data_IF_329895360066
#
_entry.id   IF_329895360066
#
_cell.length_a   1.000
_cell.length_b   1.000
_cell.length_c   1.000
_cell.angle_alpha   90.00
_cell.angle_beta   90.00
_cell.angle_gamma   90.00
#
_symmetry.space_group_name_H-M   'P 1'
#
loop_
_entity.id
_entity.type
_entity.pdbx_description
1 polymer ?
#
# COMPACT_ATOMS: atom_id res chain seq x y z
N UNK A 1 3.18 9.25 5.44
CA UNK A 1 4.39 9.12 5.34
C UNK A 1 5.80 9.76 4.77
N UNK A 2 5.92 10.67 5.33
CA UNK A 2 7.16 11.59 4.11
C UNK A 2 8.84 10.34 4.32
N UNK A 3 9.31 9.95 3.45
CA UNK A 3 11.19 9.78 3.34
C UNK A 3 11.06 8.64 2.70
N UNK A 4 11.53 7.54 3.23
CA UNK A 4 12.16 6.05 2.52
C UNK A 4 10.85 5.14 3.05
N UNK A 5 10.76 3.84 2.32
CA UNK A 5 10.37 2.76 2.53
C UNK A 5 11.29 1.42 2.76
N UNK A 6 12.19 1.24 3.54
CA UNK A 6 13.09 0.63 3.26
C UNK A 6 12.88 -0.73 4.59
N UNK A 7 14.09 -1.62 4.31
CA UNK A 7 14.24 -2.53 5.75
C UNK A 7 14.14 -2.22 6.74
N UNK A 8 14.44 -1.27 6.97
CA UNK A 8 14.30 -0.37 8.63
C UNK A 8 12.83 -0.25 8.18
N UNK A 9 12.73 0.85 8.15
CA UNK A 9 11.14 1.35 8.10
C UNK A 9 9.83 0.26 7.94
N UNK A 10 10.35 -1.04 7.39
CA UNK A 10 9.40 -1.96 6.68
C UNK A 10 8.81 -2.17 8.17
N UNK A 11 9.33 -3.30 9.13
CA UNK A 11 8.64 -3.57 10.72
C UNK A 11 7.50 -2.84 10.91
N UNK A 12 8.07 -1.80 11.24
CA UNK A 12 6.93 -0.59 12.40
C UNK A 12 5.90 -0.24 10.94
N UNK A 13 6.17 0.08 10.04
CA UNK A 13 4.92 0.58 8.86
C UNK A 13 3.95 -0.99 9.10
N UNK A 14 4.44 -2.51 8.33
CA UNK A 14 3.59 -3.55 8.79
C UNK A 14 2.96 -3.34 9.87
N UNK A 15 3.63 -3.35 11.10
CA UNK A 15 2.48 -3.28 12.04
C UNK A 15 1.75 -2.48 12.11
N UNK A 16 1.68 -1.25 12.16
CA UNK A 16 0.86 0.22 12.31
C UNK A 16 -0.33 -0.14 11.09
N UNK A 17 0.09 -0.39 9.95
CA UNK A 17 -1.06 -1.04 8.96
C UNK A 17 -1.94 -2.68 9.67
N UNK A 18 -1.09 -2.93 9.93
CA UNK A 18 -2.03 -4.42 10.46
C UNK A 18 -2.64 -4.13 11.99
N UNK A 19 -2.17 -3.55 12.69
CA UNK A 19 -2.97 -2.94 14.03
C UNK A 19 -4.55 -2.65 13.16
N UNK A 20 -4.84 -1.49 12.52
CA UNK A 20 -5.39 -0.86 11.88
C UNK A 20 -6.63 -1.99 11.03
N UNK A 21 -5.92 -3.07 10.16
CA UNK A 21 -6.60 -4.27 9.92
C UNK A 21 -7.60 -4.83 10.68
N UNK A 22 -6.68 -5.04 11.43
CA UNK A 22 -7.40 -5.98 12.70
C UNK A 22 -8.40 -5.49 13.09
N UNK A 23 -8.52 -4.19 14.11
CA UNK A 23 -9.57 -3.22 14.49
C UNK A 23 -10.40 -3.09 13.80
N UNK A 24 -11.02 -2.95 12.41
CA UNK A 24 -11.65 -2.64 11.26
C UNK A 24 -11.65 -1.22 11.29
N UNK A 25 -11.37 -0.91 9.77
CA UNK A 25 -11.97 -1.44 8.70
C UNK A 25 -11.83 -2.54 7.68
N UNK A 26 -12.77 -2.99 7.18
CA UNK A 26 -12.31 -3.81 6.04
C UNK A 26 -11.27 -2.97 5.05
N UNK A 27 -11.41 -1.81 4.25
CA UNK A 27 -10.88 -0.86 3.78
C UNK A 27 -9.71 -0.78 3.72
N UNK A 28 -8.75 -0.17 3.57
CA UNK A 28 -7.75 0.70 4.24
C UNK A 28 -7.05 1.30 3.07
N UNK A 29 -6.94 2.15 2.84
CA UNK A 29 -6.35 3.26 1.87
C UNK A 29 -4.94 3.87 2.17
N UNK A 30 -4.09 3.40 2.02
CA UNK A 30 -2.52 3.72 2.19
C UNK A 30 -1.99 5.10 1.28
N UNK A 31 -1.43 6.23 1.61
CA UNK A 31 -0.98 7.26 0.95
C UNK A 31 1.00 7.22 0.57
N UNK A 32 1.20 6.70 -0.11
CA UNK A 32 2.38 6.79 -0.44
C UNK A 32 3.17 7.87 -1.46
N UNK A 33 2.37 9.05 -1.72
CA UNK A 33 2.38 10.07 -2.44
C UNK A 33 3.53 10.99 -1.79
N UNK A 34 3.91 10.93 -0.89
CA UNK A 34 5.13 11.38 0.26
C UNK A 34 6.35 10.75 0.28
N UNK A 35 6.74 9.31 -0.07
CA UNK A 35 7.48 8.32 -0.47
C UNK A 35 8.29 9.26 -1.68
N UNK A 36 9.61 9.21 -1.19
CA UNK A 36 10.89 9.47 -2.02
C UNK A 36 11.57 8.09 -2.88
N UNK A 37 11.51 7.26 -2.26
CA UNK A 37 11.64 5.92 -2.76
C UNK A 37 10.90 4.45 -1.47
N UNK A 38 11.23 3.49 -2.55
CA UNK A 38 11.11 2.50 -1.78
C UNK A 38 11.49 0.74 -2.70
N UNK A 39 12.48 -0.07 -1.14
CA UNK A 39 13.13 -0.99 -1.71
C UNK A 39 12.03 -2.17 -1.82
N UNK A 40 12.99 -3.37 -3.14
CA UNK A 40 12.38 -5.21 -2.49
C UNK A 40 11.74 -4.97 -1.32
N UNK A 41 12.35 -4.49 0.07
CA UNK A 41 12.00 -5.15 1.43
C UNK A 41 10.48 -3.79 1.34
N UNK A 42 10.58 -3.02 1.06
CA UNK A 42 9.46 -2.34 1.32
C UNK A 42 8.03 -2.88 0.41
N UNK A 43 8.56 -3.04 -0.61
CA UNK A 43 7.47 -3.53 -2.00
C UNK A 43 6.94 -5.53 -1.05
N UNK A 44 8.27 -5.99 -0.54
CA UNK A 44 7.52 -7.18 -0.07
C UNK A 44 6.62 -6.81 1.40
N UNK A 45 7.10 -5.66 2.09
CA UNK A 45 5.88 -5.08 3.38
C UNK A 45 4.53 -4.95 2.04
N UNK A 46 4.67 -4.21 1.15
CA UNK A 46 3.05 -3.90 0.71
C UNK A 46 2.15 -5.46 0.25
N UNK A 47 3.00 -6.98 -0.52
CA UNK A 47 2.34 -7.75 -0.54
C UNK A 47 1.98 -8.50 0.39
N UNK A 48 2.52 -8.19 1.77
CA UNK A 48 1.77 -8.83 2.37
C UNK A 48 1.03 -8.41 3.46
N UNK A 49 0.69 -7.21 3.61
CA UNK A 49 -0.34 -6.17 3.57
C UNK A 49 -1.45 -6.25 2.91
N UNK A 50 -1.77 -6.51 1.45
CA UNK A 50 -2.36 -6.50 0.37
C UNK A 50 -3.13 -7.64 1.05
N UNK A 51 -2.24 -9.24 0.96
CA UNK A 51 -2.73 -10.59 1.16
C UNK A 51 -3.30 -10.63 2.86
N UNK A 52 -3.14 -9.48 4.03
CA UNK A 52 -3.52 -9.71 5.13
C UNK A 52 -4.83 -9.18 4.76
N UNK A 53 -4.98 -8.12 4.13
CA UNK A 53 -6.31 -6.90 4.05
C UNK A 53 -7.30 -8.16 3.23
N UNK A 54 -6.79 -8.64 1.79
CA UNK A 54 -7.84 -9.45 1.37
C UNK A 54 -8.27 -11.10 2.35
N UNK A 55 -7.10 -11.61 3.09
CA UNK A 55 -7.80 -12.68 3.44
C UNK A 55 -8.55 -12.37 4.68
N UNK A 56 -8.67 -10.79 5.20
CA UNK A 56 -9.79 -10.39 6.32
C UNK A 56 -11.05 -10.36 5.78
N UNK A 57 -11.04 -10.19 4.36
CA UNK A 57 -12.07 -10.25 3.74
C UNK A 57 -12.96 -8.42 3.40
N UNK A 58 -11.57 -7.81 2.80
CA UNK A 58 -10.92 -6.28 2.90
C UNK A 58 -10.61 -6.08 1.27
N UNK A 59 -10.08 -5.18 1.52
CA UNK A 59 -8.81 -3.88 0.25
C UNK A 59 -8.14 -3.16 0.97
N UNK A 60 -7.45 -3.25 0.42
CA UNK A 60 -5.93 -2.14 0.42
C UNK A 60 -5.84 -1.48 -1.06
N UNK A 61 -5.82 0.04 -0.66
CA UNK A 61 -5.96 0.52 -1.75
C UNK A 61 -4.41 1.36 -1.96
N UNK A 62 -3.74 1.62 -2.84
CA UNK A 62 -2.31 2.48 -2.49
C UNK A 62 -2.54 3.37 -3.47
N UNK A 63 -2.94 4.74 -2.38
CA UNK A 63 -1.65 5.98 -3.61
C UNK A 63 -0.63 6.12 -3.98
N UNK A 64 -0.37 6.31 -4.83
CA UNK A 64 1.21 6.39 -5.59
C UNK A 64 1.53 7.72 -5.94
N UNK A 65 2.69 8.18 -6.10
CA UNK A 65 3.42 8.88 -7.04
C UNK A 65 3.81 8.41 -8.10
N UNK A 66 4.23 8.80 -9.50
CA UNK A 66 4.63 7.89 -10.60
C UNK A 66 5.75 7.85 -10.51
N UNK A 67 7.03 7.79 -9.34
CA UNK A 67 8.48 7.38 -9.24
C UNK A 67 7.70 5.56 -8.71
N UNK A 68 6.98 6.23 -7.46
CA UNK A 68 6.66 4.52 -6.68
C UNK A 68 5.99 3.54 -7.78
N UNK A 69 5.10 4.35 -8.74
CA UNK A 69 4.28 3.31 -9.16
C UNK A 69 5.78 2.97 -10.72
N UNK A 70 6.28 3.63 -11.09
CA UNK A 70 7.32 3.20 -11.97
C UNK A 70 8.11 2.22 -11.20
N UNK A 71 8.77 2.10 -10.40
CA UNK A 71 9.66 1.17 -9.73
C UNK A 71 8.36 -0.01 -9.48
N UNK A 72 7.29 -0.26 -9.25
CA UNK A 72 5.96 -1.03 -8.93
C UNK A 72 5.65 -1.83 -10.37
N UNK A 73 6.09 -1.03 -11.51
CA UNK A 73 5.73 -1.79 -12.45
C UNK A 73 7.18 -2.63 -13.22
N UNK A 74 8.28 -2.17 -12.84
CA UNK A 74 9.35 -2.97 -13.16
C UNK A 74 9.47 -3.95 -12.62
N UNK A 75 9.19 -4.27 -11.29
CA UNK A 75 9.28 -5.46 -10.89
C UNK A 75 7.82 -6.32 -10.83
N UNK A 76 7.13 -5.91 -11.82
CA UNK A 76 5.70 -6.33 -12.51
C UNK A 76 4.88 -6.76 -10.99
N UNK A 77 4.73 -5.70 -9.98
CA UNK A 77 3.88 -6.40 -8.66
C UNK A 77 2.72 -5.32 -9.15
N UNK A 78 2.67 -4.18 -10.09
CA UNK A 78 1.26 -3.36 -10.36
C UNK A 78 0.01 -4.54 -10.26
N UNK A 79 -0.37 -6.09 -10.22
CA UNK A 79 -1.12 -6.53 -10.48
C UNK A 79 -1.44 -7.07 -9.38
N UNK A 80 -0.77 -6.93 -8.36
CA UNK A 80 -1.16 -7.68 -6.38
C UNK A 80 -1.39 -6.32 -5.82
N UNK A 81 -1.06 -5.27 -6.58
CA UNK A 81 -1.38 -3.56 -5.56
C UNK A 81 -2.49 -3.01 -6.63
N UNK A 82 -3.42 -2.36 -5.57
CA UNK A 82 -4.30 -1.17 -6.42
C UNK A 82 -3.86 -0.15 -5.92
N UNK A 83 -3.12 0.65 -7.45
CA UNK A 83 -1.96 1.28 -7.26
C UNK A 83 -3.40 3.03 -7.74
N UNK A 84 -3.56 3.76 -6.96
CA UNK A 84 -4.39 4.78 -7.43
C UNK A 84 -3.10 6.28 -7.33
N UNK A 85 -3.53 6.91 -8.49
CA UNK A 85 -3.07 8.38 -8.53
C UNK A 85 -3.13 9.19 -7.56
N UNK A 86 -4.54 9.60 -6.78
CA UNK A 86 -4.78 10.21 -5.99
C UNK A 86 -5.48 9.57 -4.22
N UNK A 87 -5.65 10.33 -3.52
CA UNK A 87 -6.45 9.57 -2.56
C UNK A 87 -7.93 9.87 -2.98
N UNK A 88 -8.47 10.91 -3.72
CA UNK A 88 -10.20 10.67 -4.29
C UNK A 88 -10.17 9.61 -5.10
N UNK A 89 -9.38 9.31 -6.16
CA UNK A 89 -9.69 7.87 -7.23
C UNK A 89 -9.55 6.83 -6.09
N UNK A 90 -8.77 6.81 -4.83
CA UNK A 90 -8.69 4.95 -4.46
C UNK A 90 -10.08 5.23 -3.21
N UNK A 91 -10.44 6.68 -2.82
CA UNK A 91 -12.27 6.51 -1.84
C UNK A 91 -12.96 6.26 -3.32
N UNK A 92 -13.06 6.90 -4.24
CA UNK A 92 -14.02 6.66 -5.71
C UNK A 92 -13.81 4.93 -5.59
N UNK A 93 -12.85 4.36 -5.80
CA UNK A 93 -12.58 2.86 -5.93
C UNK A 93 -13.24 2.03 -4.80
N UNK A 94 -13.33 2.44 -3.64
CA UNK A 94 -13.75 1.65 -2.34
C UNK A 94 -15.09 2.28 -2.23
N UNK A 95 -16.23 2.62 -2.51
CA UNK A 95 -17.27 3.28 -2.93
C UNK A 95 -18.18 2.32 -3.86
N UNK A 96 -16.92 2.40 -5.12
CA UNK A 96 -18.00 1.51 -5.76
C UNK A 96 -17.66 -0.18 -5.44
N UNK A 97 -16.74 -0.76 -4.93
CA UNK A 97 -16.09 -2.03 -4.52
C UNK A 97 -17.33 -2.60 -3.70
#
# INVERSE_FOLDING_TARGET
MTGLLDAFSEPTFCKVIEGYVDEGPKDVIISLAQIDFIDSSGLGALVKLVKKAKTEGGSLQIVTNPRVTQTVKLVRLEKFFSLQPTLEAAIEYLEKA
#
